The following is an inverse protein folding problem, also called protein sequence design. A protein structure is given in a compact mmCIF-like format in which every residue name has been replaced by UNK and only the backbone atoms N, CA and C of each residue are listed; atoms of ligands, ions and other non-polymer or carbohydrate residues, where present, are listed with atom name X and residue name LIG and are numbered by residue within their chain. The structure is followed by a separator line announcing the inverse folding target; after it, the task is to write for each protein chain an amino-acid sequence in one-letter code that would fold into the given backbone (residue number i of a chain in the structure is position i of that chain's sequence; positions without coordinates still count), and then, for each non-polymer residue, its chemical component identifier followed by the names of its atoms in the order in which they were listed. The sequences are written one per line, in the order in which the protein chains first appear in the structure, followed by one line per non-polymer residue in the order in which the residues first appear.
data_IF_349953549533
#
_entry.id   IF_349953549533
#
_cell.length_a   1.000
_cell.length_b   1.000
_cell.length_c   1.000
_cell.angle_alpha   90.00
_cell.angle_beta   90.00
_cell.angle_gamma   90.00
#
_symmetry.space_group_name_H-M   'P 1'
#
loop_
_entity.id
_entity.type
_entity.pdbx_description
1 polymer ?
#
# COMPACT_ATOMS: atom_id res chain seq x y z
N UNK A 1 -0.63 9.89 3.87
CA UNK A 1 -2.15 9.46 4.32
C UNK A 1 -1.96 7.89 5.05
N UNK A 2 -1.52 7.86 6.66
CA UNK A 2 -1.95 6.51 7.22
C UNK A 2 -2.80 5.45 6.28
N UNK A 3 -2.42 4.60 5.89
CA UNK A 3 -3.48 3.61 5.69
C UNK A 3 -2.81 1.85 6.21
N UNK A 4 -3.82 1.08 6.78
CA UNK A 4 -3.43 -0.12 7.40
C UNK A 4 -4.31 -1.19 6.61
N UNK A 5 -3.78 -2.43 6.18
CA UNK A 5 -4.78 -3.29 5.58
C UNK A 5 -5.04 -4.05 6.38
N UNK A 6 -6.21 -4.83 5.87
CA UNK A 6 -7.08 -5.40 6.73
C UNK A 6 -6.40 -6.59 7.13
N UNK A 7 -6.99 -7.53 8.18
CA UNK A 7 -6.46 -9.23 8.63
C UNK A 7 -6.52 -9.93 7.53
N UNK A 8 -5.60 -10.48 6.94
CA UNK A 8 -5.65 -11.24 5.71
C UNK A 8 -5.85 -10.78 4.53
N UNK A 9 -5.69 -9.27 4.27
CA UNK A 9 -5.46 -8.31 3.19
C UNK A 9 -3.87 -8.62 2.75
N UNK A 10 -3.36 -8.11 1.44
CA UNK A 10 -1.88 -8.15 1.13
C UNK A 10 -1.72 -6.53 1.25
N UNK A 11 -0.66 -6.51 0.99
CA UNK A 11 -0.10 -5.21 1.00
C UNK A 11 -0.36 -4.68 -0.90
N UNK A 12 -0.40 -5.68 -1.62
CA UNK A 12 -0.75 -5.79 -3.03
C UNK A 12 -2.51 -5.36 -3.47
N UNK A 13 -3.01 -5.79 -2.56
CA UNK A 13 -4.51 -5.76 -2.26
C UNK A 13 -4.79 -4.48 -1.92
N UNK A 14 -4.10 -3.97 -0.90
CA UNK A 14 -4.32 -2.41 -0.66
C UNK A 14 -3.96 -1.44 -1.86
N UNK A 15 -2.86 -1.80 -1.99
CA UNK A 15 -2.15 -0.88 -3.57
C UNK A 15 -2.94 -0.72 -4.87
N UNK A 16 -3.78 -1.99 -4.94
CA UNK A 16 -4.69 -2.23 -5.96
C UNK A 16 -6.02 -1.47 -5.77
N UNK A 17 -6.62 -1.35 -4.53
CA UNK A 17 -8.22 -0.78 -4.27
C UNK A 17 -7.24 1.14 -3.93
N UNK A 18 -6.35 1.16 -3.96
CA UNK A 18 -5.45 2.60 -3.65
C UNK A 18 -5.84 3.26 -4.99
N UNK A 19 -5.41 2.32 -6.08
CA UNK A 19 -5.02 2.49 -7.13
C UNK A 19 -6.32 2.74 -7.80
N UNK A 20 -7.81 2.40 -7.72
CA UNK A 20 -8.86 2.06 -8.06
C UNK A 20 -9.66 3.69 -7.67
N UNK A 21 -9.62 3.99 -6.24
CA UNK A 21 -9.88 4.95 -5.76
C UNK A 21 -9.58 6.26 -6.03
N UNK A 22 -8.04 6.52 -6.74
CA UNK A 22 -7.51 7.41 -7.20
C UNK A 22 -7.55 7.46 -8.64
N UNK A 23 -8.26 6.50 -9.80
CA UNK A 23 -8.69 6.48 -11.02
C UNK A 23 -8.97 7.65 -11.26
N UNK A 24 -10.31 8.46 -10.88
CA UNK A 24 -10.90 9.42 -11.21
C UNK A 24 -10.59 10.80 -11.01
N UNK A 25 -9.27 10.52 -10.02
CA UNK A 25 -8.37 11.52 -9.97
C UNK A 25 -7.04 12.16 -10.84
N UNK A 26 -6.80 10.64 -11.16
CA UNK A 26 -5.87 10.53 -11.97
C UNK A 26 -6.22 10.65 -13.14
N UNK A 27 -7.55 10.90 -14.23
CA UNK A 27 -8.18 11.03 -15.46
C UNK A 27 -8.00 12.78 -15.48
N UNK A 28 -8.77 12.88 -14.18
CA UNK A 28 -9.42 14.47 -14.42
C UNK A 28 -7.60 15.26 -13.90
N UNK A 29 -6.41 15.40 -13.61
CA UNK A 29 -5.45 15.70 -13.67
C UNK A 29 -4.18 14.74 -13.79
N UNK A 30 -3.92 14.65 -14.68
CA UNK A 30 -2.88 13.51 -15.12
C UNK A 30 -1.63 14.40 -14.39
N UNK A 31 -0.85 13.20 -14.06
CA UNK A 31 0.12 13.85 -13.69
C UNK A 31 0.72 14.56 -12.73
N UNK A 32 -0.65 14.79 -12.09
CA UNK A 32 -0.28 15.69 -10.55
C UNK A 32 -0.35 14.76 -9.35
N UNK A 33 -0.65 13.81 -9.26
CA UNK A 33 -0.71 12.60 -8.24
C UNK A 33 0.42 11.60 -8.23
N UNK A 34 1.14 11.36 -6.97
CA UNK A 34 2.35 10.88 -6.63
C UNK A 34 1.99 9.99 -5.55
N UNK A 35 2.12 8.91 -5.64
CA UNK A 35 2.00 7.85 -4.47
C UNK A 35 3.17 7.13 -4.52
N UNK A 36 3.34 6.99 -2.91
CA UNK A 36 4.96 7.04 -2.35
C UNK A 36 4.55 6.19 -1.25
N UNK A 37 5.67 5.08 -0.87
CA UNK A 37 5.28 4.12 0.50
C UNK A 37 5.81 5.24 1.67
N UNK A 38 5.23 5.47 2.35
CA UNK A 38 5.71 6.19 3.85
C UNK A 38 7.07 5.62 4.70
N UNK A 39 6.84 4.09 4.52
CA UNK A 39 7.57 3.59 4.87
C UNK A 39 8.18 1.94 4.51
N UNK A 40 9.76 2.36 4.26
CA UNK A 40 10.36 1.48 3.60
C UNK A 40 9.32 0.03 3.90
N UNK A 41 9.42 -0.95 3.28
CA UNK A 41 9.17 -2.65 3.85
C UNK A 41 9.99 -2.91 4.71
N UNK A 42 9.36 -2.89 5.89
CA UNK A 42 10.05 -3.97 7.38
C UNK A 42 10.79 -5.26 6.84
N UNK A 43 11.69 -5.51 6.80
CA UNK A 43 11.69 -6.94 6.54
C UNK A 43 10.93 -7.65 7.56
N UNK A 44 10.15 -8.95 6.99
CA UNK A 44 9.07 -9.39 7.62
C UNK A 44 10.03 -10.54 8.66
N UNK A 45 9.15 -9.87 10.25
CA UNK A 45 9.50 -9.93 11.55
C UNK A 45 9.76 -12.02 11.22
N UNK A 46 10.66 -12.23 10.88
CA UNK A 46 10.86 -13.92 11.11
C UNK A 46 11.47 -14.33 12.51
N UNK A 47 9.92 -14.54 12.98
CA UNK A 47 10.24 -15.34 14.46
C UNK A 47 11.23 -16.77 14.12
N UNK A 48 12.30 -16.33 15.06
CA UNK A 48 13.50 -17.06 15.34
C UNK A 48 12.29 -18.44 15.62
N UNK A 49 12.39 -19.74 14.80
CA UNK A 49 12.08 -20.86 15.42
C UNK A 49 13.22 -21.21 16.64
N UNK A 50 12.55 -20.97 17.83
CA UNK A 50 13.15 -21.63 19.24
C UNK A 50 14.02 -22.61 18.88
N UNK A 51 14.67 -22.98 20.03
CA UNK A 51 15.27 -24.27 19.63
C UNK A 51 15.21 -25.36 20.02
#
# INVERSE_FOLDING_TARGET
MDIRPLPGMTLNDLNGLLGEALAPVSERWPGRLTVSELHPPIPGYRVPAGP
#
